data_IF_923409697341
#
_entry.id   IF_923409697341
#
_cell.length_a   1.000
_cell.length_b   1.000
_cell.length_c   1.000
_cell.angle_alpha   90.00
_cell.angle_beta   90.00
_cell.angle_gamma   90.00
#
_symmetry.space_group_name_H-M   'P 1'
#
loop_
_entity.id
_entity.type
_entity.pdbx_description
1 polymer ?
#
# COMPACT_ATOMS: atom_id res chain seq x y z
N UNK A 1 -29.28 -6.76 -12.31
CA UNK A 1 -28.03 -7.09 -10.98
C UNK A 1 -27.79 -8.28 -11.80
N UNK A 2 -28.15 -9.19 -13.22
CA UNK A 2 -27.19 -10.13 -13.34
C UNK A 2 -25.67 -9.80 -14.19
N UNK A 3 -25.74 -8.26 -14.99
CA UNK A 3 -24.27 -8.08 -15.22
C UNK A 3 -23.43 -7.41 -13.94
N UNK A 4 -24.02 -7.34 -12.37
CA UNK A 4 -22.97 -7.60 -11.64
C UNK A 4 -22.99 -8.88 -10.67
N UNK A 5 -23.56 -9.87 -11.00
CA UNK A 5 -23.68 -11.18 -10.43
C UNK A 5 -22.62 -11.87 -11.66
N UNK A 6 -22.61 -12.37 -13.04
CA UNK A 6 -22.45 -13.18 -13.65
C UNK A 6 -21.29 -12.89 -14.76
N UNK A 7 -20.83 -11.51 -14.20
CA UNK A 7 -19.58 -10.89 -15.23
C UNK A 7 -18.67 -10.58 -14.52
N UNK A 8 -17.19 -11.09 -14.24
CA UNK A 8 -16.12 -10.43 -13.59
C UNK A 8 -16.10 -9.53 -14.02
N UNK A 9 -15.46 -8.36 -12.71
CA UNK A 9 -14.76 -7.18 -12.61
C UNK A 9 -15.96 -6.66 -12.22
N UNK A 10 -15.98 -4.46 -12.46
CA UNK A 10 -16.36 -3.86 -12.26
C UNK A 10 -16.06 -2.61 -12.75
N UNK A 11 -16.87 -1.44 -12.77
CA UNK A 11 -16.71 -0.58 -13.81
C UNK A 11 -16.10 0.67 -13.26
N UNK A 12 -15.35 1.64 -13.79
CA UNK A 12 -15.01 2.70 -13.60
C UNK A 12 -16.01 3.82 -14.27
N UNK A 13 -15.96 5.02 -13.38
CA UNK A 13 -16.86 5.91 -13.69
C UNK A 13 -15.85 7.49 -13.93
N UNK A 14 -15.73 7.74 -15.49
CA UNK A 14 -14.71 9.09 -15.61
C UNK A 14 -15.71 10.10 -15.20
N UNK A 15 -15.26 11.20 -14.74
CA UNK A 15 -16.08 12.21 -14.64
C UNK A 15 -15.84 13.80 -15.18
N UNK A 16 -16.04 14.20 -16.18
CA UNK A 16 -15.51 15.55 -16.88
C UNK A 16 -16.75 16.78 -17.08
N UNK A 17 -15.91 17.91 -17.18
CA UNK A 17 -17.15 18.99 -17.19
C UNK A 17 -17.23 20.10 -16.10
N UNK A 18 -18.11 20.71 -15.84
CA UNK A 18 -17.29 22.18 -15.49
C UNK A 18 -18.90 23.11 -15.70
N UNK A 19 -19.08 24.33 -14.69
CA UNK A 19 -20.10 24.97 -15.04
C UNK A 19 -21.33 24.53 -15.12
N UNK A 20 -21.99 23.89 -14.20
CA UNK A 20 -23.20 23.42 -14.29
C UNK A 20 -23.56 22.00 -14.97
N UNK A 21 -22.64 21.62 -15.98
CA UNK A 21 -23.11 20.40 -16.71
C UNK A 21 -21.93 19.26 -16.80
N UNK A 22 -21.66 18.20 -16.12
CA UNK A 22 -20.74 16.83 -16.12
C UNK A 22 -21.52 16.03 -17.30
N UNK A 23 -20.33 15.02 -18.01
CA UNK A 23 -20.48 13.94 -18.61
C UNK A 23 -19.78 13.28 -17.74
N UNK A 24 -20.53 12.06 -17.44
CA UNK A 24 -20.02 10.72 -16.86
C UNK A 24 -20.17 9.42 -18.05
N UNK A 25 -18.78 8.64 -17.39
CA UNK A 25 -18.61 7.91 -18.84
C UNK A 25 -18.56 6.45 -18.04
N UNK A 26 -18.66 5.08 -18.75
CA UNK A 26 -17.61 3.95 -17.94
C UNK A 26 -17.27 3.04 -18.94
N UNK A 27 -16.04 2.49 -18.35
CA UNK A 27 -15.61 1.33 -18.83
C UNK A 27 -15.83 0.42 -17.66
N UNK A 28 -15.25 -0.96 -17.95
CA UNK A 28 -14.77 -1.67 -17.15
C UNK A 28 -13.16 -1.57 -16.88
N UNK A 29 -13.21 -1.43 -15.35
CA UNK A 29 -11.92 -1.07 -14.34
C UNK A 29 -11.10 -2.46 -14.55
N UNK A 30 -9.35 -1.77 -14.96
CA UNK A 30 -8.61 -2.53 -15.46
C UNK A 30 -7.75 -2.03 -15.51
N UNK A 31 -6.38 -2.46 -14.62
CA UNK A 31 -4.89 -2.05 -14.52
C UNK A 31 -4.19 -1.55 -15.72
N UNK A 32 -4.15 -2.67 -16.49
CA UNK A 32 -3.08 -2.79 -17.97
C UNK A 32 -3.96 -2.51 -19.09
N UNK A 33 -5.49 -2.71 -19.44
CA UNK A 33 -5.99 -2.93 -20.57
C UNK A 33 -7.45 -2.86 -20.02
N UNK A 34 -8.12 -2.09 -20.90
CA UNK A 34 -9.34 -1.41 -20.64
C UNK A 34 -10.18 -2.82 -21.30
N UNK A 35 -11.42 -3.15 -20.60
CA UNK A 35 -12.23 -4.04 -20.69
C UNK A 35 -13.51 -3.60 -21.40
N UNK A 36 -14.30 -4.40 -22.38
CA UNK A 36 -15.43 -4.07 -23.55
C UNK A 36 -16.41 -4.47 -22.43
N UNK A 37 -16.61 -4.42 -20.65
CA UNK A 37 -18.06 -4.76 -20.65
C UNK A 37 -18.80 -3.51 -19.57
N UNK A 38 -19.89 -3.26 -19.97
CA UNK A 38 -20.58 -2.58 -18.88
C UNK A 38 -22.11 -2.80 -17.96
N UNK A 39 -21.94 -2.39 -16.91
CA UNK A 39 -22.74 -2.15 -16.56
C UNK A 39 -24.28 -0.84 -16.29
N UNK A 40 -25.30 -1.93 -15.50
CA UNK A 40 -26.36 -0.54 -15.41
C UNK A 40 -25.90 -0.17 -13.64
N UNK A 41 -24.98 1.44 -13.79
CA UNK A 41 -24.45 1.82 -12.59
C UNK A 41 -25.78 2.75 -11.88
N UNK A 42 -26.31 1.98 -10.70
CA UNK A 42 -26.62 3.10 -10.41
C UNK A 42 -26.00 4.03 -9.19
N UNK A 43 -25.59 5.35 -9.82
CA UNK A 43 -24.98 6.20 -9.43
C UNK A 43 -25.72 7.04 -7.94
N UNK A 44 -25.40 7.39 -6.86
CA UNK A 44 -25.35 8.58 -6.18
C UNK A 44 -24.51 9.98 -6.27
N UNK A 45 -25.06 10.94 -6.20
CA UNK A 45 -24.79 12.35 -7.12
C UNK A 45 -24.85 13.43 -6.22
N UNK A 46 -24.27 13.78 -5.33
CA UNK A 46 -24.69 14.73 -4.29
C UNK A 46 -23.33 16.13 -5.08
N UNK A 47 -24.49 17.02 -4.51
CA UNK A 47 -24.29 18.86 -5.14
C UNK A 47 -24.65 19.41 -4.03
N UNK A 48 -24.46 21.07 -3.79
CA UNK A 48 -25.15 21.54 -2.72
C UNK A 48 -26.46 21.49 -2.98
N UNK A 49 -26.78 21.24 -3.95
CA UNK A 49 -28.68 21.52 -4.04
C UNK A 49 -29.60 19.98 -3.66
N UNK A 50 -28.17 19.12 -3.07
CA UNK A 50 -28.76 17.88 -2.39
C UNK A 50 -28.18 16.79 -3.13
N UNK A 51 -28.88 15.36 -2.85
CA UNK A 51 -28.18 14.09 -3.36
C UNK A 51 -29.22 13.39 -4.67
N UNK A 52 -28.94 13.17 -5.44
CA UNK A 52 -29.90 12.82 -6.69
C UNK A 52 -29.43 11.22 -7.10
N UNK A 53 -30.22 10.61 -7.29
CA UNK A 53 -30.07 9.31 -8.19
C UNK A 53 -29.86 9.01 -9.28
N UNK A 54 -29.49 8.85 -10.33
CA UNK A 54 -28.61 8.67 -11.51
C UNK A 54 -28.08 7.52 -11.86
N UNK A 55 -28.83 6.69 -13.26
CA UNK A 55 -28.93 5.12 -13.37
C UNK A 55 -28.04 5.30 -14.81
N UNK A 56 -26.59 5.52 -14.70
CA UNK A 56 -26.03 4.68 -15.93
C UNK A 56 -25.99 3.67 -16.76
N UNK A 57 -26.64 3.51 -17.81
CA UNK A 57 -27.48 2.17 -18.12
C UNK A 57 -26.56 1.89 -20.14
N UNK A 58 -26.26 3.50 -20.12
CA UNK A 58 -25.18 3.20 -21.46
C UNK A 58 -23.51 3.81 -21.19
N UNK A 59 -23.03 3.56 -21.96
CA UNK A 59 -21.32 4.20 -22.44
C UNK A 59 -21.24 5.46 -21.23
N UNK A 60 -21.98 6.15 -21.55
CA UNK A 60 -22.41 7.73 -21.04
C UNK A 60 -23.55 8.24 -20.60
N UNK A 61 -23.94 9.35 -19.79
CA UNK A 61 -24.76 10.50 -19.33
C UNK A 61 -23.84 12.15 -19.03
N UNK A 62 -25.24 12.70 -19.42
CA UNK A 62 -25.10 14.24 -19.32
C UNK A 62 -25.52 13.96 -17.88
N UNK A 63 -25.19 14.53 -16.75
CA UNK A 63 -25.65 15.29 -15.90
C UNK A 63 -25.42 17.08 -15.99
N UNK A 64 -26.94 17.55 -15.39
CA UNK A 64 -26.69 18.60 -14.73
C UNK A 64 -26.94 18.92 -13.02
N UNK A 65 -25.92 19.40 -12.72
CA UNK A 65 -25.84 19.55 -11.52
C UNK A 65 -25.03 20.46 -10.99
N UNK A 66 -25.19 21.37 -10.03
CA UNK A 66 -24.69 22.31 -9.05
C UNK A 66 -23.35 22.54 -8.93
N UNK A 67 -22.55 23.46 -8.04
CA UNK A 67 -21.17 23.20 -7.13
C UNK A 67 -21.33 21.83 -6.55
N UNK A 68 -19.94 21.60 -6.66
CA UNK A 68 -19.87 20.70 -5.04
C UNK A 68 -20.22 19.15 -5.61
N UNK A 69 -20.08 19.24 -7.12
CA UNK A 69 -20.64 17.49 -7.13
C UNK A 69 -19.27 16.69 -6.43
N UNK A 70 -19.84 15.28 -5.96
CA UNK A 70 -19.24 13.87 -5.56
C UNK A 70 -20.00 12.97 -6.12
N UNK A 71 -19.89 12.38 -7.12
CA UNK A 71 -20.20 11.17 -7.53
C UNK A 71 -19.64 9.88 -6.78
N UNK A 72 -20.55 9.03 -6.74
CA UNK A 72 -20.96 7.82 -5.33
C UNK A 72 -20.93 8.37 -4.34
N UNK A 73 -21.54 9.60 -3.78
CA UNK A 73 -21.62 10.17 -2.68
C UNK A 73 -22.15 9.24 -1.23
N UNK A 74 -21.38 9.15 -0.38
CA UNK A 74 -21.27 7.97 0.83
C UNK A 74 -20.62 6.64 0.29
N UNK A 75 -19.90 6.59 -0.40
CA UNK A 75 -18.89 5.28 -1.06
C UNK A 75 -19.44 3.94 -1.02
N UNK A 76 -20.74 4.03 -1.10
CA UNK A 76 -21.67 2.94 -1.04
C UNK A 76 -21.55 2.04 -2.19
N UNK A 77 -21.23 2.51 -4.06
CA UNK A 77 -21.42 2.04 -4.58
C UNK A 77 -20.20 1.29 -5.24
N UNK A 78 -20.00 -0.14 -6.06
CA UNK A 78 -19.26 -1.10 -6.27
C UNK A 78 -19.24 -0.40 -7.79
N UNK A 79 -18.09 0.65 -7.28
CA UNK A 79 -17.66 0.86 -8.72
C UNK A 79 -16.07 2.51 -8.77
N UNK A 80 -15.68 2.56 -8.56
CA UNK A 80 -14.59 3.89 -9.29
C UNK A 80 -15.01 4.59 -9.48
N UNK A 81 -14.64 5.68 -9.29
CA UNK A 81 -14.90 6.84 -9.75
C UNK A 81 -13.56 7.62 -10.20
N UNK A 82 -13.43 7.99 -11.53
CA UNK A 82 -12.09 8.77 -11.95
C UNK A 82 -12.35 10.25 -12.21
N UNK A 83 -11.95 11.43 -11.76
CA UNK A 83 -12.77 12.61 -11.86
C UNK A 83 -11.17 13.33 -12.73
N UNK A 84 -11.93 14.31 -13.58
CA UNK A 84 -10.83 15.27 -14.61
C UNK A 84 -9.89 15.67 -13.91
N UNK A 85 -8.51 16.39 -13.91
CA UNK A 85 -7.80 16.97 -13.14
C UNK A 85 -8.14 18.36 -12.54
N UNK A 86 -9.00 19.13 -13.05
CA UNK A 86 -9.91 20.68 -12.52
C UNK A 86 -10.97 19.79 -11.63
N UNK A 87 -11.75 18.58 -11.40
CA UNK A 87 -12.71 18.47 -10.45
C UNK A 87 -12.08 17.85 -9.29
N UNK A 88 -10.63 17.09 -9.33
CA UNK A 88 -10.03 16.18 -8.55
C UNK A 88 -9.38 17.54 -7.67
N UNK A 89 -8.91 18.59 -8.81
CA UNK A 89 -8.18 19.95 -7.70
C UNK A 89 -9.11 20.24 -6.95
N UNK A 90 -10.63 20.68 -7.53
CA UNK A 90 -11.82 21.14 -6.60
C UNK A 90 -12.07 20.53 -5.44
N UNK A 91 -12.38 19.14 -5.85
CA UNK A 91 -12.46 18.15 -4.88
C UNK A 91 -11.49 17.93 -2.93
N UNK A 92 -10.32 18.05 -3.83
CA UNK A 92 -8.78 18.61 -2.74
C UNK A 92 -8.96 19.46 -2.39
N UNK A 93 -9.73 20.67 -2.36
CA UNK A 93 -9.76 22.34 -2.01
C UNK A 93 -10.67 22.36 -0.92
N UNK A 94 -11.78 21.21 -1.18
CA UNK A 94 -12.79 21.38 -0.02
C UNK A 94 -12.98 19.60 0.45
N UNK A 95 -12.05 19.05 1.12
CA UNK A 95 -11.95 17.93 1.34
C UNK A 95 -12.70 17.89 2.94
N UNK A 96 -12.71 18.73 3.43
CA UNK A 96 -13.71 19.01 4.64
C UNK A 96 -15.61 18.90 4.81
N UNK A 97 -15.98 19.01 2.99
CA UNK A 97 -17.18 18.90 2.84
C UNK A 97 -17.65 17.57 2.35
N UNK A 98 -16.49 16.48 2.69
CA UNK A 98 -16.65 15.12 2.45
C UNK A 98 -16.52 14.57 3.90
N UNK A 99 -17.21 13.30 3.77
CA UNK A 99 -17.66 12.70 5.18
C UNK A 99 -16.04 11.48 4.54
N UNK A 100 -16.23 10.69 5.78
CA UNK A 100 -14.84 9.75 5.86
C UNK A 100 -14.72 8.91 4.74
N UNK A 101 -15.67 8.32 4.44
CA UNK A 101 -15.85 7.47 3.43
C UNK A 101 -15.90 7.99 1.73
N UNK A 102 -16.13 9.15 1.52
CA UNK A 102 -15.78 10.03 0.46
C UNK A 102 -14.56 10.35 0.28
N UNK A 103 -13.90 10.40 1.68
CA UNK A 103 -12.29 11.37 1.50
C UNK A 103 -11.56 9.76 1.36
N UNK A 104 -11.62 8.67 2.08
CA UNK A 104 -11.11 7.10 1.62
C UNK A 104 -10.98 7.06 0.05
N UNK A 105 -12.65 6.81 -0.40
CA UNK A 105 -12.86 6.69 -1.67
C UNK A 105 -12.21 7.53 -2.64
N UNK A 106 -12.33 8.79 -2.67
CA UNK A 106 -11.27 9.55 -3.55
C UNK A 106 -9.59 9.11 -3.51
N UNK A 107 -9.22 9.52 -2.57
CA UNK A 107 -8.07 8.40 -1.86
C UNK A 107 -7.94 7.25 -2.80
N UNK A 108 -8.54 6.05 -2.72
CA UNK A 108 -8.46 5.24 -3.26
C UNK A 108 -8.57 5.11 -4.81
N UNK A 109 -9.59 6.02 -5.10
CA UNK A 109 -9.69 5.93 -6.35
C UNK A 109 -8.79 6.23 -7.12
N UNK A 110 -8.26 7.76 -6.43
CA UNK A 110 -7.14 8.49 -7.49
C UNK A 110 -5.91 7.58 -7.73
N UNK A 111 -5.68 6.73 -6.46
CA UNK A 111 -4.61 5.78 -6.53
C UNK A 111 -4.65 4.77 -7.49
N UNK A 112 -5.77 4.32 -7.53
CA UNK A 112 -5.90 3.28 -8.82
C UNK A 112 -5.53 3.74 -9.90
N UNK A 113 -6.08 5.53 -10.29
CA UNK A 113 -6.15 6.13 -11.65
C UNK A 113 -4.74 6.12 -11.56
N UNK A 114 -3.78 6.69 -10.81
CA UNK A 114 -2.07 6.34 -10.83
C UNK A 114 -1.95 5.39 -11.17
N UNK A 115 -2.07 3.91 -10.91
CA UNK A 115 -1.80 2.66 -11.60
C UNK A 115 -1.87 1.92 -12.94
N UNK A 116 -3.39 2.79 -12.94
CA UNK A 116 -3.92 2.26 -14.61
C UNK A 116 -2.92 3.74 -15.68
N UNK A 117 -2.88 4.67 -14.78
CA UNK A 117 -1.83 5.98 -15.76
C UNK A 117 -2.94 7.06 -16.70
N UNK A 118 -4.20 7.32 -15.79
CA UNK A 118 -5.47 8.16 -16.10
C UNK A 118 -4.92 9.44 -15.46
N UNK A 119 -4.21 8.93 -14.10
CA UNK A 119 -3.54 10.30 -12.89
C UNK A 119 -2.13 10.09 -12.82
N UNK A 120 -1.33 11.58 -13.15
CA UNK A 120 -0.21 11.67 -12.37
C UNK A 120 -0.08 11.02 -10.95
N UNK A 121 1.51 10.80 -10.98
CA UNK A 121 1.69 10.65 -9.53
C UNK A 121 1.91 12.31 -8.20
N UNK A 122 2.10 13.06 -9.22
CA UNK A 122 1.84 14.37 -8.63
C UNK A 122 0.86 14.63 -8.48
N UNK A 123 0.03 14.81 -9.16
CA UNK A 123 -1.54 14.68 -8.58
C UNK A 123 -2.03 13.55 -7.45
N UNK A 124 -1.71 12.70 -7.08
CA UNK A 124 -1.96 12.10 -6.13
C UNK A 124 -1.13 12.50 -5.19
N UNK A 125 -0.11 13.08 -4.90
CA UNK A 125 0.89 13.97 -3.60
C UNK A 125 0.60 14.81 -3.64
N UNK A 126 -0.20 15.80 -4.57
CA UNK A 126 -0.97 17.09 -4.26
C UNK A 126 -2.67 17.16 -3.29
N UNK A 127 -3.03 15.82 -3.80
CA UNK A 127 -4.06 15.14 -2.98
C UNK A 127 -3.71 15.00 -1.52
N UNK A 128 -2.65 14.02 -1.32
CA UNK A 128 -2.10 13.69 -0.22
C UNK A 128 -1.73 14.82 0.70
N UNK A 129 -1.07 15.93 -0.04
CA UNK A 129 -0.40 16.68 0.77
C UNK A 129 -2.00 17.79 1.51
N UNK A 130 -3.15 17.84 0.82
CA UNK A 130 -4.02 18.05 1.04
C UNK A 130 -4.97 17.94 2.31
N UNK A 131 -4.44 16.35 3.06
CA UNK A 131 -4.84 15.43 3.75
C UNK A 131 -4.05 15.89 5.38
N UNK A 132 -3.20 16.97 5.54
CA UNK A 132 -2.32 16.91 6.77
C UNK A 132 -3.51 17.08 7.87
N UNK A 133 -4.63 17.75 8.26
CA UNK A 133 -5.32 17.87 9.22
C UNK A 133 -6.62 16.66 8.87
N UNK A 134 -6.30 15.41 8.60
CA UNK A 134 -6.99 14.13 8.42
C UNK A 134 -7.12 13.58 10.08
N UNK A 135 -7.84 13.21 10.39
CA UNK A 135 -8.04 12.45 11.37
C UNK A 135 -8.66 11.07 11.61
N UNK A 136 -8.97 10.36 10.48
CA UNK A 136 -9.31 9.16 10.31
C UNK A 136 -8.36 8.02 9.83
N UNK A 137 -8.20 7.40 10.85
CA UNK A 137 -7.08 6.29 10.51
C UNK A 137 -7.20 5.43 8.98
N UNK A 138 -8.32 5.48 8.41
CA UNK A 138 -8.57 4.18 7.04
C UNK A 138 -7.95 5.70 5.71
N UNK A 139 -8.37 6.79 6.13
CA UNK A 139 -8.05 7.46 5.48
C UNK A 139 -6.43 7.76 5.04
N UNK A 140 -6.07 7.77 6.42
CA UNK A 140 -4.62 7.74 6.49
C UNK A 140 -3.72 6.66 5.74
N UNK A 141 -4.42 5.66 5.80
CA UNK A 141 -4.04 3.83 5.30
C UNK A 141 -3.95 4.29 4.07
N UNK A 142 -4.76 4.46 3.66
CA UNK A 142 -5.17 4.50 2.10
C UNK A 142 -3.94 6.07 1.70
N UNK A 143 -3.57 6.65 2.27
CA UNK A 143 -2.54 7.81 1.69
C UNK A 143 -1.55 7.42 1.64
N UNK A 144 -0.94 6.81 3.51
CA UNK A 144 0.44 6.19 3.00
C UNK A 144 0.53 4.74 2.27
N UNK A 145 -0.20 4.03 2.03
CA UNK A 145 -0.26 2.91 1.14
C UNK A 145 -0.05 3.74 -0.21
N UNK A 146 -0.29 4.60 -0.66
CA UNK A 146 0.20 5.61 -2.04
C UNK A 146 1.14 5.36 -2.02
N UNK A 147 1.80 6.16 -1.15
CA UNK A 147 3.03 7.16 -0.67
C UNK A 147 4.34 5.93 -0.42
N UNK A 148 4.17 4.83 -0.15
CA UNK A 148 5.04 3.91 0.35
C UNK A 148 5.21 2.86 -1.58
N UNK A 149 3.82 3.24 -1.48
CA UNK A 149 4.49 2.68 -3.49
C UNK A 149 4.84 3.27 -4.09
N UNK A 150 5.33 4.86 -4.33
CA UNK A 150 5.54 5.83 -4.42
C UNK A 150 7.21 5.78 -3.99
N UNK A 151 7.27 5.37 -2.55
CA UNK A 151 9.04 5.53 -2.41
C UNK A 151 9.30 4.15 -2.65
N UNK A 152 8.86 3.23 -3.64
CA UNK A 152 9.37 1.98 -3.48
C UNK A 152 10.15 2.04 -5.32
N UNK A 153 9.68 3.59 -5.90
CA UNK A 153 9.84 2.97 -7.13
C UNK A 153 10.53 4.73 -7.11
N UNK A 154 10.70 5.83 -6.61
CA UNK A 154 11.32 6.91 -6.59
C UNK A 154 12.77 6.23 -6.68
N UNK A 155 13.54 7.01 -7.58
CA UNK A 155 15.51 7.14 -7.51
C UNK A 155 15.47 7.33 -6.67
N UNK A 156 16.91 6.90 -5.93
CA UNK A 156 17.75 7.08 -4.78
C UNK A 156 18.25 8.36 -4.38
N UNK A 157 18.24 9.01 -5.63
CA UNK A 157 18.67 10.37 -5.91
C UNK A 157 17.60 11.71 -4.79
N UNK A 158 16.21 11.07 -5.46
CA UNK A 158 14.95 12.20 -4.76
C UNK A 158 14.07 11.20 -3.99
N UNK A 159 14.78 10.15 -3.27
CA UNK A 159 14.24 9.41 -2.38
C UNK A 159 14.14 10.34 -0.76
N UNK A 160 14.92 11.07 -0.31
CA UNK A 160 15.31 12.21 0.58
C UNK A 160 14.38 13.23 0.99
N UNK A 161 14.27 13.95 -0.45
CA UNK A 161 12.80 14.31 -0.60
C UNK A 161 11.43 13.74 -0.45
N UNK A 162 11.16 12.04 -1.10
CA UNK A 162 9.94 11.48 -0.45
C UNK A 162 9.58 11.68 0.61
N UNK A 163 11.16 11.03 1.40
CA UNK A 163 11.09 10.81 3.25
C UNK A 163 10.77 12.21 3.61
N UNK A 164 11.61 13.33 3.20
CA UNK A 164 11.12 14.64 4.06
C UNK A 164 9.12 15.12 3.90
N UNK A 165 8.77 14.67 2.46
CA UNK A 165 7.22 14.84 2.21
C UNK A 165 6.57 13.91 3.14
N UNK A 166 6.83 12.99 3.12
CA UNK A 166 5.66 12.05 4.15
C UNK A 166 6.20 12.57 5.86
N UNK A 167 7.91 12.95 5.99
CA UNK A 167 7.53 13.20 7.20
C UNK A 167 7.11 14.30 7.74
N UNK A 168 7.12 15.54 6.83
CA UNK A 168 6.32 17.36 7.13
C UNK A 168 4.35 17.12 7.08
N UNK A 169 4.42 15.77 6.26
CA UNK A 169 2.91 15.66 5.82
C UNK A 169 1.92 15.44 6.72
N UNK A 170 2.88 14.35 7.91
CA UNK A 170 2.50 13.31 9.32
C UNK A 170 2.65 14.59 10.68
N UNK A 171 3.37 15.19 10.27
CA UNK A 171 4.65 15.93 11.39
C UNK A 171 3.45 16.50 12.65
N UNK A 172 2.14 17.50 11.81
CA UNK A 172 1.22 18.00 12.84
C UNK A 172 0.32 16.59 13.48
N UNK A 173 -0.28 16.29 13.11
CA UNK A 173 -1.00 15.18 13.39
C UNK A 173 -0.09 13.82 14.06
N UNK A 174 0.85 13.87 14.30
CA UNK A 174 1.73 12.91 14.83
C UNK A 174 2.12 13.73 16.37
N UNK A 175 2.82 15.09 16.32
CA UNK A 175 3.03 15.85 17.35
C UNK A 175 1.68 16.27 18.53
N UNK A 176 0.68 16.46 17.42
CA UNK A 176 -1.25 16.45 18.36
C UNK A 176 -1.35 15.25 19.08
N UNK A 177 -0.78 14.13 18.47
CA UNK A 177 -0.98 12.71 19.31
C UNK A 177 -0.42 12.46 20.52
N UNK A 178 0.91 12.77 19.77
CA UNK A 178 1.90 12.34 21.08
C UNK A 178 1.93 10.64 20.90
N UNK A 179 3.17 10.79 22.33
CA UNK A 179 3.57 8.90 22.36
C UNK A 179 2.71 8.37 23.51
N UNK A 180 1.91 8.83 23.85
CA UNK A 180 0.98 8.14 25.42
C UNK A 180 -0.25 8.40 25.03
N UNK A 181 -1.41 7.82 25.16
CA UNK A 181 -2.91 8.21 25.03
C UNK A 181 -3.48 9.00 26.01
N UNK A 182 -4.25 9.69 25.56
CA UNK A 182 -5.11 10.73 27.12
C UNK A 182 -6.31 9.55 27.62
N UNK A 183 -6.36 9.65 28.72
CA UNK A 183 -7.70 9.02 29.58
C UNK A 183 -9.13 9.05 28.50
N UNK A 184 -9.31 7.91 27.93
CA UNK A 184 -10.79 7.94 27.44
C UNK A 184 -10.38 8.27 26.02
N UNK A 185 -9.39 8.02 25.77
CA UNK A 185 -8.92 7.90 24.55
C UNK A 185 -9.31 7.02 23.41
N UNK A 186 -10.29 7.00 22.49
CA UNK A 186 -10.41 6.73 21.55
C UNK A 186 -9.82 5.26 20.90
N UNK A 187 -10.29 4.00 20.79
CA UNK A 187 -8.95 3.16 19.64
C UNK A 187 -8.94 3.77 18.27
N UNK A 188 -9.47 3.94 17.78
CA UNK A 188 -9.69 4.76 16.24
C UNK A 188 -8.10 5.72 16.61
N UNK A 189 -8.43 6.73 17.55
CA UNK A 189 -7.02 7.47 17.70
C UNK A 189 -6.01 7.42 18.26
N UNK A 190 -5.77 6.01 18.93
CA UNK A 190 -4.80 5.46 19.22
C UNK A 190 -4.17 4.49 17.37
N UNK A 191 -4.90 3.65 17.02
CA UNK A 191 -4.64 2.88 15.69
C UNK A 191 -3.88 4.24 14.46
N UNK A 192 -4.06 5.38 14.98
CA UNK A 192 -4.14 7.19 14.44
C UNK A 192 -2.60 7.05 14.91
N UNK A 193 -2.22 7.07 16.07
CA UNK A 193 -0.83 7.34 16.80
C UNK A 193 -0.23 6.51 16.21
N UNK A 194 -0.19 5.04 16.19
CA UNK A 194 0.28 4.29 15.96
C UNK A 194 0.59 4.04 14.16
N UNK A 195 -0.01 4.56 13.39
CA UNK A 195 -0.13 4.41 12.16
C UNK A 195 0.94 5.80 11.58
N UNK A 196 0.72 7.11 12.21
CA UNK A 196 1.49 7.96 12.02
C UNK A 196 3.05 8.02 12.53
N UNK A 197 2.97 7.44 13.90
CA UNK A 197 4.49 7.36 14.29
C UNK A 197 5.28 6.27 13.42
N UNK A 198 4.52 5.52 13.04
CA UNK A 198 5.13 4.18 12.03
C UNK A 198 5.59 4.72 10.89
N UNK A 199 4.63 5.74 10.24
CA UNK A 199 5.33 6.97 8.68
C UNK A 199 5.53 7.81 9.29
N UNK A 200 6.15 8.40 9.76
CA UNK A 200 6.88 9.38 10.73
C UNK A 200 8.47 8.61 10.57
N UNK A 201 8.46 7.49 11.37
CA UNK A 201 9.68 6.74 11.52
C UNK A 201 10.31 6.41 10.52
N UNK A 202 9.85 5.44 9.58
CA UNK A 202 9.76 3.69 9.12
C UNK A 202 9.93 4.69 7.14
N UNK A 203 8.72 5.44 7.12
CA UNK A 203 8.36 5.97 5.55
C UNK A 203 9.52 7.41 5.32
N UNK A 204 9.48 7.92 6.85
CA UNK A 204 9.73 9.77 6.36
C UNK A 204 10.98 9.74 6.95
N UNK A 205 11.78 8.31 7.29
CA UNK A 205 12.80 8.46 7.67
C UNK A 205 12.94 9.42 8.90
N UNK A 206 12.58 10.10 9.71
CA UNK A 206 12.91 10.86 10.53
C UNK A 206 13.50 10.34 11.93
N UNK A 207 14.81 10.84 12.31
CA UNK A 207 15.59 10.22 13.32
C UNK A 207 15.34 10.24 14.78
N UNK A 208 14.29 11.43 15.24
CA UNK A 208 13.75 11.65 16.42
C UNK A 208 13.39 10.53 16.68
N UNK A 209 12.17 10.38 15.94
CA UNK A 209 11.08 8.96 15.95
C UNK A 209 11.83 7.89 16.02
N UNK A 210 12.71 7.52 15.20
CA UNK A 210 13.40 6.50 15.33
C UNK A 210 14.01 6.23 16.66
N UNK A 211 14.90 7.27 17.40
CA UNK A 211 15.48 6.99 18.65
C UNK A 211 14.35 6.95 19.73
N UNK A 212 13.32 7.47 19.58
CA UNK A 212 12.28 7.63 20.67
C UNK A 212 11.19 6.06 20.33
N UNK A 213 11.56 5.45 19.23
CA UNK A 213 10.77 4.06 18.74
C UNK A 213 11.62 2.83 19.89
N UNK A 214 13.01 3.53 19.35
CA UNK A 214 14.23 2.73 20.15
C UNK A 214 14.32 2.61 21.90
N UNK A 215 13.58 3.71 22.10
CA UNK A 215 13.66 4.28 23.89
C UNK A 215 12.31 2.96 24.43
N UNK A 216 11.38 3.91 23.55
CA UNK A 216 10.00 2.53 23.50
C UNK A 216 10.25 1.51 23.94
N UNK A 217 10.80 0.35 23.21
CA UNK A 217 11.08 -1.01 23.11
C UNK A 217 11.81 -1.49 23.86
N UNK A 218 13.06 -0.77 24.21
CA UNK A 218 14.00 -1.44 25.05
C UNK A 218 13.23 -1.42 26.81
N UNK A 219 12.32 -0.05 26.88
CA UNK A 219 12.13 0.21 28.11
C UNK A 219 11.01 -1.20 28.17
N UNK A 220 9.95 -1.18 27.16
CA UNK A 220 9.19 -2.61 27.11
C UNK A 220 9.79 -3.85 27.02
N UNK A 221 10.91 -3.71 26.83
CA UNK A 221 11.58 -5.07 26.79
C UNK A 221 12.52 -4.98 28.50
N UNK A 222 12.56 -4.02 29.24
CA UNK A 222 12.66 -4.26 30.52
C UNK A 222 11.50 -4.34 31.32
N UNK A 223 10.57 -4.31 30.89
CA UNK A 223 8.76 -4.92 31.40
C UNK A 223 8.31 -3.00 31.75
N UNK A 224 8.31 -2.73 30.84
CA UNK A 224 7.16 -1.17 30.88
C UNK A 224 6.21 -1.21 30.32
N UNK A 225 5.15 -0.68 30.78
CA UNK A 225 3.83 -1.00 30.05
C UNK A 225 3.66 0.55 29.24
N UNK A 226 3.01 0.17 28.12
CA UNK A 226 3.08 0.92 26.77
C UNK A 226 1.87 0.53 26.60
N UNK A 227 1.50 1.30 25.72
CA UNK A 227 0.40 1.39 24.84
C UNK A 227 0.77 0.35 23.29
N UNK A 228 -0.66 -0.42 22.90
CA UNK A 228 -0.84 -1.32 22.09
C UNK A 228 -0.15 -0.74 20.87
N UNK A 229 -0.19 0.17 20.04
CA UNK A 229 -0.44 0.70 18.50
C UNK A 229 1.03 1.44 19.12
N UNK A 230 1.77 2.23 20.02
CA UNK A 230 2.58 2.67 20.26
C UNK A 230 3.96 1.85 20.27
N UNK A 231 3.74 0.55 21.22
CA UNK A 231 4.75 -0.68 20.85
C UNK A 231 4.81 -1.30 19.40
N UNK A 232 3.58 -1.26 18.99
CA UNK A 232 3.97 -2.31 17.38
C UNK A 232 4.45 -0.91 16.83
N UNK A 233 4.05 0.48 16.73
CA UNK A 233 4.78 1.54 15.65
C UNK A 233 6.05 1.10 16.09
N UNK A 234 6.97 1.63 17.24
CA UNK A 234 8.15 1.16 17.78
C UNK A 234 9.32 0.05 16.98
N UNK A 235 8.29 -0.87 17.02
CA UNK A 235 8.93 -2.23 16.76
C UNK A 235 9.08 -1.75 15.12
N UNK A 236 7.86 -1.63 14.51
CA UNK A 236 7.99 -1.09 12.99
C UNK A 236 8.90 -0.61 12.34
N UNK A 237 9.17 0.45 13.13
CA UNK A 237 10.24 1.49 13.17
C UNK A 237 11.32 1.24 13.15
N UNK A 238 11.91 0.30 14.18
CA UNK A 238 13.00 -0.33 14.80
C UNK A 238 13.20 -0.99 13.21
N UNK A 239 12.48 -2.09 12.91
CA UNK A 239 12.67 -3.32 11.82
C UNK A 239 13.32 -2.56 10.78
N UNK A 240 12.32 -1.42 10.30
CA UNK A 240 12.60 -0.95 8.59
C UNK A 240 13.70 -0.16 8.65
N UNK A 241 14.72 -0.14 9.45
CA UNK A 241 16.05 1.43 9.81
C UNK A 241 16.69 0.40 10.24
N UNK A 242 16.49 -1.18 10.84
CA UNK A 242 17.57 -2.03 12.03
C UNK A 242 19.00 -2.41 11.50
N UNK A 243 19.65 -2.60 12.03
CA UNK A 243 20.84 -2.73 11.84
C UNK A 243 21.30 -4.61 11.98
N UNK A 244 22.02 -5.27 11.66
CA UNK A 244 22.48 -6.50 12.12
C UNK A 244 22.09 -7.06 13.20
N UNK A 245 22.34 -5.84 14.52
CA UNK A 245 22.23 -6.02 16.01
C UNK A 245 20.69 -6.47 16.46
N UNK A 246 19.65 -5.50 15.91
CA UNK A 246 18.20 -5.61 15.92
C UNK A 246 17.76 -6.73 15.17
N UNK A 247 18.63 -7.61 14.06
CA UNK A 247 18.15 -8.65 13.37
C UNK A 247 18.43 -9.81 14.71
N UNK A 248 19.64 -10.04 14.99
CA UNK A 248 19.76 -10.92 16.18
C UNK A 248 19.03 -10.50 17.32
N UNK A 249 18.31 -9.52 17.91
CA UNK A 249 17.63 -9.51 18.92
C UNK A 249 16.14 -9.59 18.23
N UNK A 250 15.64 -9.53 17.26
CA UNK A 250 14.71 -9.91 16.81
C UNK A 250 14.34 -11.45 16.77
N UNK A 251 15.44 -12.18 15.61
CA UNK A 251 15.75 -13.73 16.15
C UNK A 251 15.96 -14.32 17.79
N UNK A 252 16.74 -13.92 18.42
CA UNK A 252 16.20 -14.35 19.97
C UNK A 252 15.22 -14.11 20.61
N UNK A 253 14.75 -12.85 19.98
CA UNK A 253 12.71 -12.75 20.69
C UNK A 253 12.05 -13.61 20.16
N UNK A 254 12.03 -13.69 18.92
CA UNK A 254 11.27 -15.52 18.00
C UNK A 254 11.57 -16.53 18.66
N UNK A 255 12.81 -17.04 19.00
CA UNK A 255 13.41 -18.14 19.62
C UNK A 255 12.23 -18.29 21.12
N UNK A 256 12.53 -17.36 21.99
CA UNK A 256 12.35 -17.62 23.44
C UNK A 256 10.41 -16.96 23.51
N UNK A 257 9.64 -16.63 22.84
CA UNK A 257 8.35 -16.04 22.64
C UNK A 257 7.86 -17.09 23.44
N UNK A 258 6.80 -17.35 23.96
CA UNK A 258 5.86 -18.09 24.69
C UNK A 258 4.72 -18.44 23.99
N UNK A 259 4.56 -17.04 23.22
CA UNK A 259 3.06 -17.85 22.10
C UNK A 259 3.66 -17.27 20.53
N UNK A 260 2.97 -18.56 19.78
CA UNK A 260 2.81 -18.18 18.48
C UNK A 260 2.93 -16.84 18.05
N UNK A 261 2.17 -16.33 17.94
CA UNK A 261 1.81 -14.61 18.08
C UNK A 261 3.41 -14.42 17.57
N UNK A 262 3.97 -13.75 18.82
CA UNK A 262 5.07 -13.25 19.25
C UNK A 262 6.24 -14.21 18.36
N UNK A 263 6.25 -15.30 18.40
CA UNK A 263 7.06 -15.76 17.20
C UNK A 263 6.81 -14.89 16.05
N UNK A 264 5.90 -14.80 15.20
CA UNK A 264 5.45 -14.52 14.30
C UNK A 264 5.95 -13.21 13.97
N UNK A 265 5.57 -12.64 14.88
CA UNK A 265 5.86 -11.42 15.03
C UNK A 265 7.33 -10.48 14.77
N UNK A 266 8.05 -11.16 15.67
CA UNK A 266 9.72 -10.85 15.96
C UNK A 266 10.39 -11.81 14.69
N UNK A 267 9.81 -12.95 14.44
CA UNK A 267 9.85 -13.28 12.68
C UNK A 267 10.04 -11.91 11.70
N UNK A 268 8.62 -11.53 11.53
CA UNK A 268 8.37 -10.54 10.43
C UNK A 268 9.07 -9.32 10.69
N UNK A 269 9.51 -8.70 12.11
CA UNK A 269 10.70 -7.43 11.97
C UNK A 269 12.07 -8.07 11.58
N UNK A 270 12.26 -9.09 12.10
CA UNK A 270 13.57 -9.83 11.06
C UNK A 270 13.83 -9.65 9.43
N UNK A 271 12.09 -9.89 8.74
CA UNK A 271 12.42 -9.87 7.13
C UNK A 271 12.44 -8.57 6.87
N UNK A 272 12.02 -7.46 7.81
CA UNK A 272 12.16 -6.23 7.47
C UNK A 272 13.59 -5.41 7.53
N UNK A 273 14.54 -5.71 8.51
CA UNK A 273 15.77 -5.38 8.19
C UNK A 273 16.15 -4.97 7.01
N UNK A 274 16.75 -3.86 6.97
CA UNK A 274 17.46 -3.40 5.57
C UNK A 274 18.74 -4.44 5.40
N UNK A 275 19.53 -4.55 5.96
CA UNK A 275 21.02 -5.54 5.74
C UNK A 275 21.14 -6.47 4.88
N UNK A 276 21.80 -6.22 3.90
CA UNK A 276 21.79 -7.88 3.28
C UNK A 276 22.06 -8.44 3.86
N UNK A 277 22.68 -8.98 4.41
CA UNK A 277 23.31 -9.93 5.74
C UNK A 277 21.91 -10.91 5.84
N UNK A 278 21.15 -10.18 6.50
CA UNK A 278 20.17 -10.39 7.45
C UNK A 278 18.95 -11.48 6.39
N UNK A 279 19.07 -10.59 5.33
CA UNK A 279 18.05 -11.37 4.24
C UNK A 279 18.62 -12.87 3.55
N UNK A 280 19.97 -12.46 3.40
CA UNK A 280 20.50 -13.72 3.15
C UNK A 280 20.73 -15.12 4.30
N UNK A 281 20.70 -14.46 5.39
CA UNK A 281 20.39 -15.35 6.62
C UNK A 281 19.19 -15.92 6.62
N UNK A 282 18.29 -15.30 6.65
CA UNK A 282 16.79 -15.51 6.66
C UNK A 282 16.32 -16.57 5.50
N UNK A 283 16.93 -16.20 4.58
CA UNK A 283 16.70 -16.83 3.14
C UNK A 283 17.74 -18.87 3.46
N UNK A 284 18.65 -18.66 4.03
CA UNK A 284 19.45 -19.81 4.55
C UNK A 284 18.68 -20.54 5.82
N UNK A 285 18.48 -19.91 6.53
CA UNK A 285 17.60 -20.61 7.39
C UNK A 285 16.07 -21.40 6.76
N UNK A 286 15.45 -20.50 6.02
CA UNK A 286 14.61 -21.29 5.33
C UNK A 286 15.07 -23.03 4.52
N UNK A 287 16.04 -22.71 3.89
CA UNK A 287 16.29 -24.20 3.15
C UNK A 287 17.10 -24.80 4.36
N UNK A 288 17.27 -24.43 5.66
CA UNK A 288 17.97 -25.39 6.82
C UNK A 288 17.18 -26.78 7.10
N UNK A 289 15.63 -25.47 7.07
CA UNK A 289 14.94 -25.44 8.16
C UNK A 289 14.69 -25.24 9.70
N UNK A 290 15.35 -24.08 9.54
CA UNK A 290 15.35 -23.41 10.66
C UNK A 290 14.03 -22.51 11.07
N UNK A 291 13.80 -22.24 9.85
CA UNK A 291 12.07 -22.11 9.87
C UNK A 291 11.07 -22.98 9.37
N UNK A 292 10.26 -22.73 10.30
CA UNK A 292 8.71 -23.98 10.11
C UNK A 292 8.18 -23.79 9.19
N UNK A 293 8.09 -24.48 8.43
CA UNK A 293 8.00 -25.46 6.81
C UNK A 293 6.43 -24.53 6.65
N UNK A 294 5.19 -24.37 7.26
CA UNK A 294 4.57 -23.53 7.27
C UNK A 294 4.50 -21.82 7.44
N UNK A 295 5.51 -21.91 7.67
CA UNK A 295 6.43 -20.16 7.53
C UNK A 295 6.91 -19.69 6.86
N UNK A 296 7.72 -20.61 6.10
CA UNK A 296 9.11 -20.22 5.03
C UNK A 296 8.37 -19.35 3.71
N UNK A 297 6.84 -19.82 3.62
CA UNK A 297 6.37 -19.15 2.53
C UNK A 297 6.07 -17.35 2.67
N UNK A 298 5.48 -17.06 3.87
CA UNK A 298 5.73 -15.79 3.44
C UNK A 298 6.75 -15.46 4.18
N UNK A 299 7.71 -15.93 4.80
CA UNK A 299 9.21 -15.43 4.66
C UNK A 299 9.92 -14.96 3.61
N UNK A 300 9.50 -15.95 2.86
CA UNK A 300 10.36 -15.78 1.04
C UNK A 300 9.57 -14.51 0.66
N UNK A 301 8.41 -14.32 1.09
CA UNK A 301 6.90 -13.20 0.16
C UNK A 301 7.65 -12.08 0.74
N UNK A 302 8.20 -12.24 2.21
CA UNK A 302 8.50 -10.69 2.79
C UNK A 302 9.76 -10.65 2.23
N UNK A 303 11.04 -11.56 2.23
CA UNK A 303 11.99 -11.02 1.89
C UNK A 303 12.21 -10.61 0.27
N UNK A 304 11.39 -11.51 -0.98
CA UNK A 304 11.57 -11.03 -1.94
C UNK A 304 10.36 -9.70 -2.48
N UNK A 305 9.32 -9.33 -1.74
CA UNK A 305 8.93 -7.87 -1.36
C UNK A 305 9.74 -6.87 -0.85
N UNK A 306 11.23 -7.03 -0.27
CA UNK A 306 11.90 -6.58 0.51
C UNK A 306 12.20 -4.99 -0.80
N UNK A 307 12.46 -3.83 -0.68
CA UNK A 307 12.85 -2.34 -1.30
C UNK A 307 14.62 -3.05 -1.61
N UNK A 308 15.14 -2.88 -0.94
CA UNK A 308 16.44 -2.90 -1.40
C UNK A 308 16.91 -4.83 -1.54
N UNK A 309 16.92 -5.54 -0.90
CA UNK A 309 17.15 -6.77 -0.91
C UNK A 309 16.52 -7.90 -1.62
N UNK A 310 15.19 -7.56 -2.19
CA UNK A 310 14.31 -8.45 -3.07
C UNK A 310 15.09 -8.78 -4.50
N UNK A 311 15.36 -7.64 -5.26
CA UNK A 311 16.40 -8.22 -6.21
C UNK A 311 17.77 -9.42 -5.71
N UNK A 312 18.12 -9.33 -4.88
CA UNK A 312 18.92 -10.16 -4.32
C UNK A 312 18.50 -11.70 -3.97
N UNK A 313 17.38 -11.70 -3.13
CA UNK A 313 16.42 -13.09 -3.18
C UNK A 313 15.99 -13.35 -3.84
N UNK A 314 15.65 -12.69 -5.28
CA UNK A 314 14.75 -13.39 -6.29
C UNK A 314 15.70 -14.32 -7.00
N UNK A 315 17.71 -13.77 -7.11
CA UNK A 315 18.58 -14.32 -7.95
C UNK A 315 18.42 -16.09 -6.94
N UNK A 316 18.49 -15.47 -5.30
CA UNK A 316 18.69 -17.04 -4.30
C UNK A 316 17.69 -17.92 -4.59
N UNK A 317 16.76 -16.84 -4.78
CA UNK A 317 15.30 -17.91 -5.10
C UNK A 317 15.53 -18.94 -6.49
N UNK A 318 15.97 -18.36 -7.50
CA UNK A 318 16.17 -18.58 -8.71
C UNK A 318 17.16 -19.97 -8.26
N UNK A 319 18.50 -19.45 -8.29
CA UNK A 319 19.47 -20.24 -7.73
C UNK A 319 19.29 -21.74 -6.89
N UNK A 320 18.56 -22.02 -6.37
CA UNK A 320 17.90 -22.61 -5.41
C UNK A 320 15.90 -23.08 -5.10
N UNK A 321 15.58 -23.38 -6.73
CA UNK A 321 14.53 -23.38 -6.98
C UNK A 321 13.82 -24.27 -5.95
N UNK A 322 14.10 -25.69 -6.61
CA UNK A 322 13.58 -27.33 -5.85
C UNK A 322 14.05 -26.75 -4.41
N UNK A 323 15.20 -26.58 -3.91
CA UNK A 323 15.52 -26.61 -2.29
C UNK A 323 14.18 -25.85 -1.78
N UNK A 324 14.13 -24.06 -2.52
CA UNK A 324 13.05 -23.55 -2.33
C UNK A 324 11.29 -24.07 -1.94
N UNK A 325 11.16 -25.13 -2.99
CA UNK A 325 10.06 -25.42 -2.94
C UNK A 325 9.88 -26.99 -1.96
N UNK A 326 10.85 -27.22 -2.01
CA UNK A 326 11.19 -28.60 -0.90
C UNK A 326 10.74 -27.95 0.62
N UNK A 327 11.17 -26.79 1.03
CA UNK A 327 11.43 -26.08 2.41
C UNK A 327 9.62 -25.68 2.38
N UNK A 328 8.39 -25.81 1.46
CA UNK A 328 7.43 -25.36 2.17
C UNK A 328 6.26 -26.50 1.85
N UNK A 329 5.00 -26.66 2.47
CA UNK A 329 3.87 -27.28 2.07
C UNK A 329 3.41 -27.53 0.41
N UNK A 330 3.28 -28.33 0.18
CA UNK A 330 2.86 -28.35 -1.47
C UNK A 330 1.55 -27.05 -2.02
N UNK A 331 1.03 -26.99 -0.89
CA UNK A 331 -0.20 -26.06 -0.53
C UNK A 331 0.13 -24.55 -0.71
N UNK A 332 0.99 -24.31 0.19
CA UNK A 332 1.39 -22.91 0.25
C UNK A 332 2.86 -22.40 -0.42
N UNK A 333 3.11 -23.44 -1.65
CA UNK A 333 4.17 -22.99 -2.39
C UNK A 333 3.88 -21.97 -2.95
N UNK A 334 3.46 -21.78 -3.69
CA UNK A 334 2.91 -19.84 -4.72
C UNK A 334 2.57 -18.77 -3.82
N UNK A 335 2.28 -18.70 -2.98
CA UNK A 335 2.42 -17.82 -1.55
C UNK A 335 3.56 -17.24 -1.47
N UNK A 336 4.80 -17.60 -1.77
CA UNK A 336 6.07 -17.42 -1.93
C UNK A 336 6.32 -15.88 -2.66
N UNK A 337 5.30 -16.04 -3.83
CA UNK A 337 4.93 -14.96 -4.79
C UNK A 337 3.66 -14.25 -4.17
N UNK A 338 3.14 -13.94 -3.46
CA UNK A 338 2.49 -12.50 -2.60
C UNK A 338 2.75 -11.35 -2.41
N UNK A 339 4.01 -10.94 -2.63
CA UNK A 339 4.61 -9.47 -2.75
C UNK A 339 5.63 -9.62 -4.00
N UNK A 340 5.54 -10.49 -5.03
CA UNK A 340 6.27 -10.61 -6.08
C UNK A 340 5.86 -9.14 -6.94
N UNK A 341 5.00 -8.77 -7.21
CA UNK A 341 4.75 -7.57 -7.72
C UNK A 341 5.53 -6.00 -7.28
N UNK A 342 6.17 -6.73 -6.23
CA UNK A 342 7.21 -5.10 -5.83
C UNK A 342 8.40 -5.12 -6.52
N UNK A 343 8.55 -6.28 -7.04
CA UNK A 343 9.95 -6.62 -8.25
C UNK A 343 9.84 -5.86 -9.50
N UNK A 344 9.36 -4.73 -9.78
CA UNK A 344 8.33 -4.07 -10.79
C UNK A 344 9.77 -3.34 -11.96
N UNK A 345 11.30 -3.55 -11.21
CA UNK A 345 12.47 -3.27 -12.21
C UNK A 345 12.22 -4.06 -13.49
N UNK A 346 12.67 -3.03 -14.71
CA UNK A 346 12.08 -3.46 -15.80
C UNK A 346 12.56 -4.99 -16.11
N UNK A 347 13.83 -4.82 -15.77
CA UNK A 347 14.94 -5.93 -16.12
C UNK A 347 14.71 -7.30 -15.59
N UNK A 348 14.59 -6.97 -14.45
CA UNK A 348 14.22 -7.74 -12.86
C UNK A 348 12.73 -8.86 -13.41
N UNK A 349 11.65 -8.11 -13.51
CA UNK A 349 10.51 -8.28 -14.31
C UNK A 349 10.04 -9.19 -15.04
N UNK A 350 10.96 -8.76 -16.21
CA UNK A 350 11.34 -9.43 -17.14
C UNK A 350 11.73 -10.93 -17.36
N UNK A 351 13.06 -11.18 -16.87
CA UNK A 351 13.52 -12.23 -15.98
C UNK A 351 12.63 -13.21 -15.07
N UNK A 352 12.04 -12.83 -14.01
CA UNK A 352 10.84 -13.38 -13.32
C UNK A 352 10.02 -13.66 -14.07
N UNK A 353 9.30 -13.26 -15.03
CA UNK A 353 8.60 -13.78 -16.15
C UNK A 353 8.76 -15.16 -16.76
N UNK A 354 9.93 -14.39 -17.71
CA UNK A 354 10.54 -15.63 -18.22
C UNK A 354 10.69 -17.07 -17.27
N UNK A 355 11.52 -16.48 -16.51
CA UNK A 355 11.55 -18.18 -15.57
C UNK A 355 10.62 -18.46 -14.86
N UNK A 356 9.29 -17.85 -14.31
CA UNK A 356 7.93 -18.70 -14.19
C UNK A 356 7.37 -19.11 -15.45
N UNK A 357 7.57 -18.82 -16.77
CA UNK A 357 7.14 -19.45 -17.63
C UNK A 357 7.96 -20.69 -17.91
N UNK A 358 9.11 -21.00 -17.29
CA UNK A 358 9.72 -22.53 -17.17
C UNK A 358 9.67 -23.22 -16.36
N UNK A 359 9.31 -22.92 -14.99
CA UNK A 359 9.45 -23.44 -13.88
C UNK A 359 7.92 -23.33 -13.00
N UNK A 360 6.86 -23.96 -13.82
CA UNK A 360 5.64 -24.00 -13.17
C UNK A 360 5.40 -24.41 -11.71
N UNK A 361 5.07 -23.75 -10.70
CA UNK A 361 4.96 -23.99 -9.78
C UNK A 361 3.74 -25.00 -9.39
N UNK A 362 3.78 -25.89 -9.11
CA UNK A 362 2.41 -27.13 -8.84
C UNK A 362 0.97 -26.61 -8.16
N UNK A 363 0.50 -26.73 -9.05
CA UNK A 363 -1.21 -25.85 -8.46
C UNK A 363 -0.81 -24.42 -8.48
N UNK A 364 -0.40 -23.92 -8.71
CA UNK A 364 -0.10 -22.33 -8.45
C UNK A 364 -0.19 -21.54 -9.77
N UNK A 365 -0.49 -21.80 -11.34
CA UNK A 365 -0.44 -21.45 -12.20
C UNK A 365 -1.45 -20.21 -12.57
N UNK A 366 -2.54 -20.02 -11.95
CA UNK A 366 -3.73 -18.96 -12.04
C UNK A 366 -2.60 -17.80 -10.91
N UNK A 367 -2.08 -18.50 -9.67
CA UNK A 367 -1.81 -17.20 -8.76
C UNK A 367 -0.63 -16.82 -9.27
N UNK A 368 0.29 -17.48 -9.84
CA UNK A 368 1.64 -16.63 -10.57
C UNK A 368 1.34 -16.35 -11.52
N UNK A 369 0.24 -16.20 -12.45
CA UNK A 369 -0.34 -15.41 -13.51
C UNK A 369 -0.76 -14.16 -12.99
N UNK A 370 -1.75 -14.40 -12.03
CA UNK A 370 -2.22 -12.95 -11.39
C UNK A 370 -0.56 -12.23 -10.44
N UNK A 371 0.06 -12.80 -10.09
CA UNK A 371 1.28 -11.66 -9.72
C UNK A 371 1.92 -11.56 -10.37
N UNK A 372 2.40 -11.77 -11.19
CA UNK A 372 3.18 -11.47 -12.66
C UNK A 372 2.30 -10.25 -13.39
N UNK A 373 1.29 -10.35 -13.41
CA UNK A 373 -0.04 -9.14 -13.65
C UNK A 373 0.12 -8.08 -12.95
N UNK A 374 0.06 -8.36 -11.92
CA UNK A 374 -0.13 -7.25 -11.03
C UNK A 374 1.78 -6.77 -10.93
N UNK A 375 2.94 -7.37 -10.77
CA UNK A 375 3.83 -7.01 -11.58
C UNK A 375 3.87 -5.98 -12.16
N UNK A 376 3.56 -6.41 -13.46
CA UNK A 376 3.56 -5.67 -14.87
C UNK A 376 2.79 -4.57 -14.29
N UNK A 377 1.63 -4.00 -13.37
CA UNK A 377 1.24 -2.48 -13.27
C UNK A 377 2.54 -2.24 -12.51
N UNK A 378 2.61 -2.45 -11.69
CA UNK A 378 3.70 -2.25 -10.89
C UNK A 378 4.80 -1.56 -12.14
N UNK A 379 5.53 -2.49 -13.00
CA UNK A 379 6.69 -1.29 -13.70
C UNK A 379 6.16 -0.70 -14.67
N UNK A 380 4.41 -0.76 -15.64
CA UNK A 380 4.36 0.51 -15.81
C UNK A 380 4.10 1.69 -14.84
N UNK A 381 3.61 1.51 -13.54
CA UNK A 381 3.96 2.81 -13.13
C UNK A 381 5.33 3.31 -12.79
N UNK A 382 6.39 2.49 -12.75
CA UNK A 382 7.59 2.89 -12.49
C UNK A 382 8.29 3.67 -13.67
N UNK A 383 7.85 2.85 -14.92
CA UNK A 383 8.27 3.49 -16.36
C UNK A 383 7.76 4.97 -16.35
N UNK A 384 6.45 4.92 -16.23
CA UNK A 384 5.65 6.42 -16.43
C UNK A 384 6.36 7.18 -15.82
N UNK A 385 6.32 6.78 -13.57
CA UNK A 385 6.57 8.30 -13.03
C UNK A 385 7.47 8.67 -12.34
N UNK A 386 8.78 7.23 -12.12
CA UNK A 386 9.93 7.13 -11.48
C UNK A 386 10.65 8.83 -11.90
N UNK A 387 11.15 8.77 -12.79
CA UNK A 387 11.71 9.97 -12.88
C UNK A 387 11.01 11.36 -13.01
N UNK A 388 9.82 11.69 -12.67
CA UNK A 388 8.81 12.72 -12.64
C UNK A 388 8.34 12.84 -11.32
N UNK A 389 9.07 11.83 -9.95
CA UNK A 389 8.88 12.01 -8.86
C UNK A 389 9.46 12.93 -8.32
N UNK A 390 10.96 13.10 -8.99
CA UNK A 390 11.62 14.27 -8.09
C UNK A 390 11.38 15.62 -8.31
N UNK A 391 10.85 15.68 -9.29
CA UNK A 391 9.80 17.52 -9.82
C UNK A 391 8.53 17.32 -9.22
N UNK A 392 8.03 16.05 -9.02
CA UNK A 392 6.75 16.34 -8.07
C UNK A 392 6.93 16.89 -6.41
N UNK A 393 8.11 16.08 -6.13
CA UNK A 393 8.60 16.36 -4.58
C UNK A 393 9.17 17.53 -4.25
N UNK A 394 9.75 18.55 -5.20
CA UNK A 394 10.68 20.20 -5.00
C UNK A 394 9.92 20.99 -5.12
#
# INVERSE_FOLDING_TARGET
MDGWIFQGGFPQVSVSGGGGAYTVRQEQFRYLEPGATSWKVPMLVRTEDGVSRVLLEGAEAKIEAGAGLVVNAGGDGFYRVSYSPELLADLGSRLADLDASERYSLVSDTWASVLTGDTSAGEFIALAGALGDETEPDVWGAVLTGLGELDRIVSSDSRPEMQRFVRDLVADAADGLGWAPEPGESDRTRELRGLLIKARGALGDDQETQRMAGDVWRRHLEGERFDAEVRDASLGVIASNGSMDDFKEFLDLSDRAANPQDVVKYLRAATAVPEAEAAERLFQMVLDGDIRSQDSMWVLALLLGHRENGPRVWELIKANWDATLAAMPPQNKQRMLDLLHFRSEPAIAADIEAFLATHPIPAGDKFSKQQVELMKVRVGLRVREADRLGEALG
#
